data_IF_826429352229
#
_entry.id   IF_826429352229
#
_cell.length_a   1.000
_cell.length_b   1.000
_cell.length_c   1.000
_cell.angle_alpha   90.00
_cell.angle_beta   90.00
_cell.angle_gamma   90.00
#
_symmetry.space_group_name_H-M   'P 1'
#
loop_
_entity.id
_entity.type
_entity.pdbx_description
1 polymer ?
#
# COMPACT_ATOMS: atom_id res chain seq x y z
N UNK A 1 16.25 -14.57 6.50
CA UNK A 1 15.47 -13.45 7.14
C UNK A 1 15.21 -13.66 8.41
N UNK A 2 15.93 -13.27 8.90
CA UNK A 2 15.62 -13.13 10.27
C UNK A 2 14.63 -11.49 10.94
N UNK A 3 14.30 -11.35 11.82
CA UNK A 3 13.56 -9.79 12.41
C UNK A 3 14.62 -8.47 12.12
N UNK A 4 15.65 -9.02 13.21
CA UNK A 4 17.17 -8.07 13.46
C UNK A 4 17.66 -7.71 11.94
N UNK A 5 17.92 -8.74 10.59
CA UNK A 5 17.99 -8.15 9.82
C UNK A 5 17.30 -6.79 9.10
N UNK A 6 16.01 -6.81 9.26
CA UNK A 6 15.11 -5.32 8.65
C UNK A 6 15.47 -4.13 9.74
N UNK A 7 15.49 -4.70 11.33
CA UNK A 7 15.21 -3.82 12.68
C UNK A 7 17.01 -2.93 12.51
N UNK A 8 17.92 -3.98 12.46
CA UNK A 8 19.34 -3.78 12.92
C UNK A 8 19.41 -5.20 14.55
N UNK A 9 20.60 -4.51 14.79
CA UNK A 9 21.08 -5.38 15.69
C UNK A 9 22.17 -4.58 16.69
N UNK A 10 22.33 -4.32 17.78
CA UNK A 10 23.33 -4.03 18.48
C UNK A 10 24.81 -5.30 19.18
N UNK A 11 25.37 -4.91 18.54
CA UNK A 11 26.66 -6.07 18.94
C UNK A 11 27.71 -4.98 20.23
N UNK A 12 28.20 -5.87 20.96
CA UNK A 12 29.35 -5.41 21.89
C UNK A 12 30.40 -5.08 21.24
N UNK A 13 30.84 -3.46 21.46
CA UNK A 13 32.67 -3.03 20.32
C UNK A 13 33.81 -2.99 21.93
N UNK A 14 34.23 -4.31 21.35
CA UNK A 14 35.26 -4.94 22.59
C UNK A 14 36.13 -3.57 22.77
N UNK A 15 36.37 -2.58 21.47
CA UNK A 15 37.06 -1.34 22.14
C UNK A 15 36.65 -0.31 22.68
N UNK A 16 35.35 0.22 22.63
CA UNK A 16 34.78 0.88 23.15
C UNK A 16 34.24 -0.01 24.97
N UNK A 17 33.84 -0.90 24.83
CA UNK A 17 33.31 -1.40 25.68
C UNK A 17 31.88 -1.15 25.89
N UNK A 18 31.21 -1.04 25.05
CA UNK A 18 29.82 -0.47 24.56
C UNK A 18 28.85 -1.50 23.62
N UNK A 19 27.67 -1.18 23.94
CA UNK A 19 26.98 -2.15 22.77
C UNK A 19 26.66 -0.81 21.97
N UNK A 20 26.91 -1.13 20.51
CA UNK A 20 26.86 -0.18 19.41
C UNK A 20 26.00 -0.46 18.50
N UNK A 21 24.72 -0.03 18.28
CA UNK A 21 23.75 -0.22 17.46
C UNK A 21 23.98 -0.15 16.01
N UNK A 22 23.78 -1.10 15.12
CA UNK A 22 23.75 -1.13 13.85
C UNK A 22 22.75 -0.76 12.95
N UNK A 23 21.60 -0.06 12.60
CA UNK A 23 20.77 0.23 11.77
C UNK A 23 20.55 -0.76 10.63
N UNK A 24 19.32 -0.95 10.89
CA UNK A 24 19.15 -1.87 9.74
C UNK A 24 18.51 -1.48 8.41
N UNK A 25 18.24 -1.92 7.49
CA UNK A 25 17.74 -1.28 6.27
C UNK A 25 16.44 -0.33 6.29
N UNK A 26 15.46 -0.59 7.49
CA UNK A 26 14.24 -0.47 7.56
C UNK A 26 14.35 1.43 7.95
N UNK A 27 15.60 1.58 8.67
CA UNK A 27 15.44 3.13 9.13
C UNK A 27 16.06 3.79 7.27
N UNK A 28 14.96 4.09 6.81
CA UNK A 28 15.27 4.60 5.61
C UNK A 28 14.08 5.37 5.07
N UNK A 29 13.67 6.27 4.04
CA UNK A 29 12.27 6.63 3.74
C UNK A 29 11.24 5.57 2.57
N UNK A 30 12.36 5.21 1.86
CA UNK A 30 11.70 4.44 0.78
C UNK A 30 11.99 2.88 1.32
N UNK A 31 11.89 1.64 1.43
CA UNK A 31 12.20 0.82 1.29
C UNK A 31 11.56 -0.13 0.52
N UNK A 32 11.80 -1.04 -0.35
CA UNK A 32 11.58 -1.94 -1.15
C UNK A 32 11.54 -3.33 -0.45
N UNK A 33 10.71 -4.27 0.12
CA UNK A 33 10.82 -5.34 0.17
C UNK A 33 10.12 -6.25 -0.71
N UNK A 34 11.63 -6.49 -1.53
CA UNK A 34 11.06 -7.60 -2.73
C UNK A 34 10.81 -8.81 -2.03
N UNK A 35 9.48 -9.85 -2.81
CA UNK A 35 9.23 -11.06 -2.69
C UNK A 35 8.95 -11.07 -0.98
N UNK A 36 8.27 -10.45 -0.45
CA UNK A 36 8.28 -10.30 1.15
C UNK A 36 7.07 -11.54 1.72
N UNK A 37 6.79 -12.83 0.51
CA UNK A 37 6.37 -13.65 1.10
C UNK A 37 7.37 -14.77 1.26
N UNK A 38 8.64 -14.83 0.63
CA UNK A 38 10.19 -15.11 1.42
C UNK A 38 10.49 -15.62 2.54
N UNK A 39 10.03 -14.26 2.96
CA UNK A 39 10.57 -13.91 4.18
C UNK A 39 9.52 -15.17 5.54
N UNK A 40 10.46 -15.35 6.84
CA UNK A 40 9.59 -15.97 7.70
C UNK A 40 8.37 -15.13 8.11
N UNK A 41 7.40 -16.03 8.50
CA UNK A 41 6.43 -14.97 9.20
C UNK A 41 7.00 -14.23 10.53
N UNK A 42 8.01 -14.33 10.74
CA UNK A 42 8.19 -13.35 12.13
C UNK A 42 9.06 -12.31 11.88
N UNK A 43 9.74 -12.24 10.83
CA UNK A 43 10.25 -11.37 9.30
C UNK A 43 9.59 -10.25 8.95
N UNK A 44 8.26 -11.31 8.44
CA UNK A 44 6.90 -10.22 7.69
C UNK A 44 6.26 -9.11 9.27
N UNK A 45 5.85 -10.24 10.43
CA UNK A 45 6.00 -9.08 11.47
C UNK A 45 6.41 -8.16 12.12
N UNK A 46 8.05 -8.08 12.28
CA UNK A 46 8.65 -7.14 12.10
C UNK A 46 8.45 -5.83 11.58
N UNK A 47 8.83 -6.08 10.13
CA UNK A 47 8.23 -5.01 9.14
C UNK A 47 6.94 -4.64 8.99
N UNK A 48 6.03 -5.53 8.90
CA UNK A 48 4.43 -4.85 9.39
C UNK A 48 4.27 -4.04 10.68
N UNK A 49 4.94 -4.78 11.64
CA UNK A 49 4.84 -3.70 13.31
C UNK A 49 5.34 -2.25 12.95
N UNK A 50 6.35 -2.54 12.42
CA UNK A 50 7.17 -0.70 12.02
C UNK A 50 6.25 0.03 11.08
N UNK A 51 6.04 -1.06 10.20
CA UNK A 51 5.21 0.02 9.26
C UNK A 51 3.79 0.86 9.74
N UNK A 52 2.77 0.07 11.07
CA UNK A 52 2.08 0.23 12.11
C UNK A 52 2.03 1.49 12.82
N UNK A 53 3.32 1.03 13.88
CA UNK A 53 3.79 2.14 14.84
C UNK A 53 4.46 3.00 14.43
N UNK A 54 5.27 3.04 12.90
CA UNK A 54 6.27 3.86 12.56
C UNK A 54 6.92 4.71 13.89
N UNK A 55 7.68 3.31 14.22
CA UNK A 55 8.93 3.18 15.07
C UNK A 55 9.67 1.41 14.92
N UNK A 56 11.16 1.19 15.49
CA UNK A 56 11.06 0.39 15.51
C UNK A 56 11.77 0.16 17.19
N UNK A 57 11.96 -0.85 18.30
CA UNK A 57 12.34 -1.19 19.48
C UNK A 57 13.25 -2.09 19.41
N UNK A 58 14.86 -1.81 19.52
CA UNK A 58 15.49 -2.88 19.72
C UNK A 58 16.49 -2.92 21.21
N UNK A 59 16.49 -3.62 22.40
CA UNK A 59 17.52 -3.72 23.32
C UNK A 59 17.29 -2.42 24.12
N UNK A 60 15.01 -2.41 24.06
CA UNK A 60 14.49 -1.26 25.02
C UNK A 60 14.98 0.43 24.01
N UNK A 61 15.36 0.18 23.32
CA UNK A 61 15.65 1.91 23.09
C UNK A 61 14.40 2.01 21.77
N UNK A 62 13.80 2.83 21.57
CA UNK A 62 12.84 3.07 20.58
C UNK A 62 13.20 4.15 19.89
N UNK A 63 13.04 3.67 18.84
CA UNK A 63 13.86 4.36 17.55
C UNK A 63 12.70 5.06 16.68
N UNK A 64 12.16 5.99 15.98
CA UNK A 64 11.38 6.74 15.23
C UNK A 64 12.00 6.65 14.24
N UNK A 65 10.99 5.76 12.80
CA UNK A 65 11.38 5.94 11.58
C UNK A 65 11.44 7.28 10.86
N UNK A 66 12.15 7.55 9.62
CA UNK A 66 12.65 8.56 8.89
C UNK A 66 10.76 9.25 8.67
N UNK A 67 10.75 10.33 8.28
CA UNK A 67 9.56 10.53 7.92
C UNK A 67 9.84 11.32 6.16
N UNK A 68 9.15 10.93 5.18
CA UNK A 68 7.64 10.19 4.60
C UNK A 68 8.61 8.64 4.72
N UNK A 69 7.63 7.85 5.40
CA UNK A 69 8.31 6.34 5.46
C UNK A 69 6.83 5.78 4.16
N UNK A 70 7.23 4.39 3.21
CA UNK A 70 7.20 4.06 2.64
C UNK A 70 7.45 3.06 2.18
N UNK A 71 5.85 1.64 2.52
CA UNK A 71 6.99 0.50 1.65
C UNK A 71 6.33 0.13 0.48
N UNK A 72 7.48 -0.40 -0.09
CA UNK A 72 6.63 -1.03 -1.30
C UNK A 72 7.04 -2.83 -1.24
N UNK A 73 6.09 -3.50 -1.32
CA UNK A 73 6.25 -4.73 -1.58
C UNK A 73 5.73 -5.57 -2.48
N UNK A 74 6.95 -6.64 -2.69
CA UNK A 74 6.68 -7.54 -4.37
C UNK A 74 6.17 -8.89 -3.67
N UNK A 75 5.34 -9.19 -4.52
CA UNK A 75 4.96 -10.92 -4.22
C UNK A 75 4.89 -11.79 -5.70
N UNK A 76 5.96 -12.30 -5.62
CA UNK A 76 5.88 -13.51 -7.02
C UNK A 76 4.48 -14.92 -6.62
N UNK A 77 4.00 -14.96 -7.53
CA UNK A 77 2.98 -15.53 -7.22
C UNK A 77 2.55 -16.98 -8.04
N UNK A 78 3.80 -17.40 -8.25
CA UNK A 78 4.27 -18.19 -9.22
C UNK A 78 5.01 -19.31 -8.47
N UNK A 79 5.28 -18.81 -7.22
CA UNK A 79 6.98 -19.81 -6.75
C UNK A 79 6.08 -20.70 -5.25
N UNK A 80 5.88 -22.01 -5.84
CA UNK A 80 5.30 -23.13 -5.22
C UNK A 80 6.57 -23.26 -3.66
N UNK A 81 7.12 -23.61 -3.55
CA UNK A 81 8.43 -23.91 -2.78
C UNK A 81 9.24 -22.35 -1.97
N UNK A 82 8.82 -22.90 -0.56
CA UNK A 82 9.78 -21.75 0.53
C UNK A 82 9.10 -20.46 0.10
N UNK A 83 8.05 -20.19 0.21
CA UNK A 83 6.83 -18.99 0.02
C UNK A 83 5.74 -19.24 1.80
N UNK A 84 6.07 -18.27 2.19
CA UNK A 84 4.94 -17.62 3.40
C UNK A 84 3.96 -16.92 2.68
N UNK A 85 2.45 -17.15 2.98
CA UNK A 85 1.67 -16.42 2.13
C UNK A 85 1.11 -15.48 3.44
N UNK A 86 1.21 -13.81 3.12
CA UNK A 86 0.72 -13.12 4.10
C UNK A 86 -0.80 -13.18 4.35
N UNK A 87 -1.13 -13.39 6.29
CA UNK A 87 -2.19 -13.04 6.27
C UNK A 87 -2.99 -12.23 6.07
N UNK A 88 -4.19 -12.08 6.27
CA UNK A 88 -5.64 -11.10 5.23
C UNK A 88 -5.04 -10.17 6.30
N UNK A 89 -5.09 -10.69 7.81
CA UNK A 89 -5.21 -9.51 8.32
C UNK A 89 -4.17 -8.64 8.31
N UNK A 90 -2.65 -9.49 8.05
CA UNK A 90 -1.58 -8.48 7.67
C UNK A 90 -1.39 -7.51 6.36
N UNK A 91 -2.14 -8.12 5.03
CA UNK A 91 -2.12 -7.63 4.00
C UNK A 91 -3.10 -6.17 4.34
N UNK A 92 -4.07 -6.46 4.91
CA UNK A 92 -4.90 -5.26 4.98
C UNK A 92 -4.18 -3.85 5.71
N UNK A 93 -3.10 -4.10 6.12
CA UNK A 93 -2.02 -3.17 6.10
C UNK A 93 -1.20 -1.88 5.42
N UNK A 94 -1.53 -3.01 4.11
CA UNK A 94 -1.10 -2.20 2.72
C UNK A 94 -2.20 -1.31 2.30
N UNK A 95 -1.83 0.02 1.59
CA UNK A 95 -2.80 0.61 1.41
C UNK A 95 -3.79 0.58 0.09
N UNK A 96 -2.88 0.02 -0.91
CA UNK A 96 -2.93 -0.07 -2.34
C UNK A 96 -2.17 -1.35 -2.32
N UNK A 97 -3.04 -2.89 -3.14
CA UNK A 97 -2.52 -3.42 -3.64
C UNK A 97 -2.87 -3.08 -5.40
N UNK A 98 -1.55 -3.28 -5.97
CA UNK A 98 -1.52 -3.05 -7.49
C UNK A 98 -0.73 -4.70 -8.34
N UNK A 99 -1.52 -5.16 -9.40
CA UNK A 99 -1.41 -5.63 -10.36
C UNK A 99 -0.19 -5.03 -11.24
N UNK A 100 1.07 -5.51 -11.45
CA UNK A 100 1.66 -4.99 -12.52
C UNK A 100 1.35 -5.91 -13.78
N UNK A 101 1.49 -5.64 -14.82
CA UNK A 101 1.24 -6.13 -16.31
C UNK A 101 2.83 -6.14 -17.16
N UNK A 102 2.87 -6.47 -17.69
CA UNK A 102 3.92 -6.20 -19.15
C UNK A 102 3.30 -4.51 -19.30
N UNK A 103 4.23 -3.93 -19.83
CA UNK A 103 4.27 -2.59 -20.35
C UNK A 103 3.60 -2.76 -22.12
N UNK A 104 2.89 -2.31 -22.69
CA UNK A 104 2.55 -1.96 -23.97
C UNK A 104 3.76 -1.83 -25.03
N UNK A 105 3.79 -2.86 -26.12
CA UNK A 105 4.88 -2.31 -27.20
C UNK A 105 5.38 -1.35 -27.47
N UNK A 106 4.16 0.01 -27.56
CA UNK A 106 4.72 1.66 -27.97
C UNK A 106 5.46 1.94 -26.10
N UNK A 107 5.11 1.07 -25.14
CA UNK A 107 5.92 1.77 -24.13
C UNK A 107 7.27 1.31 -23.84
N UNK A 108 7.39 -0.58 -24.04
CA UNK A 108 8.24 -1.06 -24.58
C UNK A 108 9.52 -0.38 -24.90
N UNK A 109 8.64 0.23 -26.44
CA UNK A 109 9.77 0.55 -27.14
C UNK A 109 10.25 1.88 -26.83
N UNK A 110 9.50 2.92 -25.84
CA UNK A 110 9.83 4.15 -25.21
C UNK A 110 10.83 3.94 -24.49
N UNK A 111 11.07 2.72 -23.43
CA UNK A 111 12.00 2.24 -22.35
C UNK A 111 13.16 1.84 -23.27
N UNK A 112 13.43 1.35 -24.46
CA UNK A 112 14.37 0.38 -25.40
C UNK A 112 14.95 2.08 -25.78
N UNK A 113 14.37 2.61 -26.32
CA UNK A 113 14.63 4.22 -26.38
C UNK A 113 15.54 4.98 -25.44
N UNK A 114 14.58 5.04 -24.43
CA UNK A 114 15.25 5.91 -23.11
C UNK A 114 16.28 5.09 -23.06
N UNK A 115 16.99 3.72 -22.60
CA UNK A 115 18.12 3.65 -22.13
C UNK A 115 19.14 2.70 -23.28
N UNK A 116 19.13 3.85 -24.45
CA UNK A 116 19.94 3.19 -25.39
C UNK A 116 20.88 3.71 -25.71
N UNK A 117 21.47 4.85 -24.73
CA UNK A 117 22.44 5.47 -25.08
C UNK A 117 23.32 5.91 -23.71
N UNK A 118 22.32 6.47 -22.80
CA UNK A 118 22.77 7.39 -21.60
C UNK A 118 21.95 6.36 -20.31
N UNK A 119 22.10 6.42 -18.87
CA UNK A 119 21.85 6.27 -17.94
C UNK A 119 20.76 7.17 -17.55
N UNK A 120 19.64 7.53 -17.72
CA UNK A 120 18.76 8.47 -17.02
C UNK A 120 18.24 8.63 -15.71
N UNK A 121 18.98 7.76 -14.95
CA UNK A 121 19.82 8.12 -13.62
C UNK A 121 20.84 8.67 -13.27
N UNK A 122 21.96 8.75 -14.52
CA UNK A 122 22.90 9.72 -13.91
C UNK A 122 22.86 11.43 -14.42
N UNK A 123 21.45 12.08 -14.61
CA UNK A 123 20.98 13.37 -14.88
C UNK A 123 19.99 13.12 -14.01
N UNK A 124 19.54 12.55 -13.16
CA UNK A 124 17.84 12.96 -12.34
C UNK A 124 18.18 13.66 -11.14
N UNK A 125 17.65 15.18 -11.35
CA UNK A 125 18.13 15.78 -10.28
C UNK A 125 16.74 15.46 -9.40
N UNK A 126 17.02 16.28 -8.01
CA UNK A 126 15.62 16.02 -7.31
C UNK A 126 14.98 17.37 -7.66
N UNK A 127 13.41 16.95 -7.52
CA UNK A 127 12.54 17.91 -8.02
C UNK A 127 12.05 19.15 -6.47
N UNK A 128 12.10 18.18 -5.36
CA UNK A 128 11.40 18.78 -4.43
C UNK A 128 12.47 17.61 -2.99
N UNK A 129 12.23 18.48 -1.59
CA UNK A 129 12.41 17.73 -0.40
C UNK A 129 11.40 17.21 0.23
N UNK A 130 12.04 16.33 1.00
CA UNK A 130 11.02 15.55 1.96
C UNK A 130 9.87 16.11 2.97
N UNK A 131 10.47 17.38 3.01
CA UNK A 131 10.00 18.15 4.28
C UNK A 131 8.72 18.84 3.52
N UNK A 132 8.72 19.31 2.08
CA UNK A 132 7.63 19.99 1.35
C UNK A 132 6.71 18.68 1.12
N UNK A 133 7.41 17.53 1.05
CA UNK A 133 6.56 16.06 0.78
C UNK A 133 5.45 16.25 2.18
N UNK A 134 5.87 16.11 3.21
CA UNK A 134 5.47 16.22 4.31
C UNK A 134 4.15 17.47 4.33
N UNK A 135 4.57 18.39 4.07
CA UNK A 135 3.47 19.55 3.92
C UNK A 135 1.85 19.17 3.16
N UNK A 136 2.84 18.59 1.88
CA UNK A 136 1.86 18.52 0.80
C UNK A 136 0.62 17.09 1.01
N UNK A 137 1.44 16.01 2.10
CA UNK A 137 0.40 15.10 2.90
C UNK A 137 -0.62 15.79 3.71
N UNK A 138 -0.06 16.70 4.22
CA UNK A 138 -1.31 17.56 5.43
C UNK A 138 -2.35 18.15 4.48
N UNK A 139 -1.77 18.90 3.14
CA UNK A 139 -2.53 19.84 1.99
C UNK A 139 -3.59 18.44 1.60
N UNK A 140 -3.52 17.37 1.39
CA UNK A 140 -4.25 16.50 1.00
C UNK A 140 -5.20 16.17 1.92
N UNK A 141 -4.91 16.64 2.78
CA UNK A 141 -6.16 16.37 4.02
C UNK A 141 -7.14 17.48 3.94
N UNK A 142 -7.03 18.44 3.55
CA UNK A 142 -8.15 19.57 3.33
C UNK A 142 -8.60 19.66 1.92
N UNK A 143 -8.70 18.53 1.21
CA UNK A 143 -9.05 18.47 -0.34
C UNK A 143 -10.81 17.95 0.46
N UNK A 144 -11.69 18.96 -0.54
CA UNK A 144 -12.95 18.63 -0.17
C UNK A 144 -13.43 17.43 -0.25
N UNK A 145 -14.54 16.67 0.59
CA UNK A 145 -15.38 15.54 -0.01
C UNK A 145 -16.66 15.86 0.71
N UNK A 146 -17.71 16.16 -0.58
CA UNK A 146 -18.94 16.14 0.13
C UNK A 146 -20.01 15.29 0.85
N UNK A 147 -20.78 15.65 1.23
CA UNK A 147 -21.11 14.48 2.27
C UNK A 147 -22.19 13.42 1.27
N UNK A 148 -22.39 13.45 0.43
CA UNK A 148 -22.69 12.67 -1.24
C UNK A 148 -21.66 11.64 -1.38
N UNK A 149 -20.66 12.46 -1.43
CA UNK A 149 -19.33 11.36 -2.02
C UNK A 149 -19.02 10.38 -0.22
N UNK A 150 -19.25 11.13 0.48
CA UNK A 150 -18.74 10.45 1.68
C UNK A 150 -19.88 9.55 1.97
N UNK A 151 -21.14 9.51 2.31
CA UNK A 151 -22.33 8.75 2.09
C UNK A 151 -21.37 7.39 0.79
N UNK A 152 -21.79 7.40 -0.27
CA UNK A 152 -21.24 6.92 -1.35
C UNK A 152 -20.18 6.00 -1.09
N UNK A 153 -19.05 6.28 -0.42
CA UNK A 153 -17.95 5.74 -0.43
C UNK A 153 -18.56 4.74 1.11
N UNK A 154 -19.38 5.21 2.15
CA UNK A 154 -19.64 4.11 2.73
C UNK A 154 -20.82 3.01 2.48
N UNK A 155 -21.59 3.56 1.58
CA UNK A 155 -22.57 2.51 1.11
C UNK A 155 -21.87 1.26 0.26
N UNK A 156 -20.64 1.50 -0.23
CA UNK A 156 -19.31 1.16 -1.52
C UNK A 156 -19.25 0.04 -0.11
N UNK A 157 -18.20 0.61 0.75
CA UNK A 157 -17.77 -0.58 1.47
C UNK A 157 -19.03 -1.58 2.61
N UNK A 158 -20.20 -0.68 2.57
CA UNK A 158 -21.73 -1.86 3.16
C UNK A 158 -22.16 -2.78 2.14
N UNK A 159 -22.16 -2.46 1.11
CA UNK A 159 -22.66 -3.35 0.04
C UNK A 159 -21.30 -4.27 -0.38
N UNK A 160 -20.23 -4.38 -0.05
CA UNK A 160 -19.27 -5.20 0.30
C UNK A 160 -19.30 -6.54 1.42
N UNK A 161 -19.97 -5.69 2.42
CA UNK A 161 -20.37 -6.40 3.41
C UNK A 161 -21.41 -7.22 3.32
N UNK A 162 -22.49 -7.07 2.43
CA UNK A 162 -23.80 -7.48 2.09
C UNK A 162 -23.82 -8.55 1.21
N UNK A 163 -22.51 -8.64 0.56
CA UNK A 163 -22.66 -9.27 -0.75
C UNK A 163 -21.92 -10.82 -0.85
N UNK A 164 -23.33 -11.26 -0.67
CA UNK A 164 -22.92 -13.12 -1.00
C UNK A 164 -21.81 -13.67 -1.55
N UNK A 165 -21.39 -12.96 -2.32
CA UNK A 165 -19.82 -13.55 -3.08
C UNK A 165 -18.98 -13.43 -2.11
N UNK A 166 -18.65 -13.00 -0.63
CA UNK A 166 -18.09 -12.21 -0.30
C UNK A 166 -18.04 -12.82 1.51
N UNK A 167 -17.70 -13.48 1.82
CA UNK A 167 -17.23 -14.18 3.32
C UNK A 167 -16.89 -13.06 4.68
N UNK A 168 -15.78 -12.25 3.99
CA UNK A 168 -15.24 -11.13 4.31
C UNK A 168 -14.94 -9.92 3.50
N UNK A 169 -16.35 -8.70 4.14
CA UNK A 169 -16.23 -7.26 3.30
C UNK A 169 -15.39 -6.59 4.04
N UNK A 170 -15.39 -4.97 3.12
CA UNK A 170 -14.30 -4.34 3.62
C UNK A 170 -14.53 -3.60 4.75
N UNK A 171 -13.50 -3.39 5.71
CA UNK A 171 -13.09 -3.34 6.91
C UNK A 171 -13.36 -1.52 7.11
N UNK A 172 -13.18 -1.17 8.64
CA UNK A 172 -13.32 0.74 8.66
C UNK A 172 -12.44 1.00 8.15
N UNK A 173 -11.38 0.03 8.13
CA UNK A 173 -10.07 0.76 7.75
C UNK A 173 -9.63 0.68 6.27
N UNK A 174 -10.59 0.22 5.53
CA UNK A 174 -10.73 -0.27 4.17
C UNK A 174 -11.83 1.32 3.45
N UNK A 175 -12.49 1.63 4.09
CA UNK A 175 -12.99 2.87 4.37
C UNK A 175 -12.54 4.12 4.46
N UNK A 176 -12.02 3.98 5.30
CA UNK A 176 -10.72 5.36 5.88
C UNK A 176 -9.56 5.27 4.36
N UNK A 177 -9.29 4.56 4.45
CA UNK A 177 -8.74 3.95 2.99
C UNK A 177 -8.92 4.69 1.68
N UNK A 178 -9.97 4.41 1.90
CA UNK A 178 -10.65 4.39 0.01
C UNK A 178 -10.95 5.91 0.16
N UNK A 179 -11.26 6.62 1.43
CA UNK A 179 -11.25 8.38 1.73
C UNK A 179 -10.29 8.89 1.08
N UNK A 180 -9.51 8.20 1.65
CA UNK A 180 -8.14 9.31 1.79
C UNK A 180 -6.97 9.52 0.48
N UNK A 181 -7.19 8.06 -0.08
CA UNK A 181 -6.98 8.10 -1.37
C UNK A 181 -7.74 8.81 -2.13
N UNK A 182 -8.84 8.55 -2.17
CA UNK A 182 -9.55 9.45 -3.21
C UNK A 182 -9.23 11.03 -3.05
N UNK A 183 -9.08 11.55 -1.78
CA UNK A 183 -8.72 13.04 -1.84
C UNK A 183 -7.20 12.98 -2.19
N UNK A 184 -6.59 12.00 -2.38
CA UNK A 184 -4.95 12.10 -3.00
C UNK A 184 -5.13 12.21 -4.66
N UNK A 185 -5.88 11.24 -5.04
CA UNK A 185 -6.04 11.44 -6.64
C UNK A 185 -6.39 12.28 -7.09
N UNK A 186 -7.72 13.23 -6.60
CA UNK A 186 -8.14 14.50 -6.73
C UNK A 186 -7.16 15.65 -6.59
N UNK A 187 -6.17 16.07 -5.74
CA UNK A 187 -4.78 16.47 -5.90
C UNK A 187 -4.08 16.38 -6.56
N UNK A 188 -3.61 15.29 -6.94
CA UNK A 188 -2.76 14.86 -7.81
C UNK A 188 -3.07 15.06 -9.33
N UNK A 189 -4.54 14.87 -9.39
CA UNK A 189 -5.45 15.23 -10.63
C UNK A 189 -5.63 17.17 -10.45
N UNK A 190 -5.10 17.95 -9.43
CA UNK A 190 -5.39 19.05 -9.55
C UNK A 190 -6.64 19.67 -9.48
N UNK A 191 -7.54 18.79 -9.17
CA UNK A 191 -9.03 19.24 -8.07
C UNK A 191 -8.66 19.80 -6.87
N UNK A 192 -9.43 20.82 -6.06
CA UNK A 192 -9.75 20.78 -4.53
C UNK A 192 -11.07 19.74 -3.78
N UNK A 193 -11.82 18.97 -4.95
CA UNK A 193 -12.91 18.27 -4.25
C UNK A 193 -12.62 17.00 -4.96
N UNK A 194 -13.29 15.47 -4.20
CA UNK A 194 -13.07 14.52 -4.66
C UNK A 194 -14.84 14.37 -5.34
N UNK A 195 -14.58 13.50 -6.42
CA UNK A 195 -15.63 13.32 -8.10
C UNK A 195 -15.82 11.71 -7.30
N UNK A 196 -16.82 10.74 -7.25
CA UNK A 196 -18.02 9.65 -7.18
C UNK A 196 -16.48 9.01 -8.45
N UNK A 197 -16.21 9.25 -9.28
CA UNK A 197 -15.25 8.67 -9.92
C UNK A 197 -13.61 8.12 -9.74
N UNK A 198 -13.56 8.82 -8.83
CA UNK A 198 -11.98 8.93 -8.04
C UNK A 198 -12.27 7.49 -7.41
N UNK A 199 -13.57 7.75 -6.65
CA UNK A 199 -14.26 6.73 -5.31
C UNK A 199 -14.01 5.11 -6.46
N UNK A 200 -14.74 5.34 -7.62
CA UNK A 200 -14.81 4.27 -8.23
C UNK A 200 -13.51 3.49 -9.08
N UNK A 201 -12.59 4.24 -9.40
CA UNK A 201 -11.38 4.01 -9.82
C UNK A 201 -10.34 3.42 -8.88
N UNK A 202 -9.96 4.01 -7.84
CA UNK A 202 -9.53 3.67 -6.63
C UNK A 202 -9.62 2.46 -6.07
N UNK A 203 -11.19 2.11 -6.22
CA UNK A 203 -11.77 0.93 -5.00
C UNK A 203 -11.49 -0.35 -5.41
N UNK A 204 -10.81 -0.67 -6.67
CA UNK A 204 -10.60 -2.20 -6.94
C UNK A 204 -9.01 -2.14 -6.05
N UNK A 205 -7.79 -1.34 -6.21
CA UNK A 205 -6.63 -1.16 -5.94
C UNK A 205 -6.89 -1.05 -4.34
N UNK A 206 -7.49 -0.48 -3.54
CA UNK A 206 -7.84 -0.04 -2.11
C UNK A 206 -8.56 -1.58 -1.44
N UNK A 207 -9.89 -1.64 -1.88
CA UNK A 207 -10.48 -2.91 -1.15
C UNK A 207 -10.17 -4.38 -1.52
N UNK A 208 -9.58 -4.70 -3.01
CA UNK A 208 -9.77 -5.85 -3.29
C UNK A 208 -8.91 -7.01 -2.52
N UNK A 209 -7.97 -6.51 -2.08
CA UNK A 209 -6.93 -7.14 -1.34
C UNK A 209 -7.66 -7.67 0.14
N UNK A 210 -8.72 -6.89 0.77
CA UNK A 210 -8.78 -6.70 2.00
C UNK A 210 -10.33 -7.62 2.24
N UNK A 211 -10.59 -8.47 0.57
CA UNK A 211 -12.09 -9.16 0.90
C UNK A 211 -11.69 -10.74 1.19
N UNK A 212 -12.70 -11.27 1.10
CA UNK A 212 -12.35 -12.91 1.42
C UNK A 212 -13.24 -13.39 0.51
N UNK A 213 -13.42 -13.99 -0.45
CA UNK A 213 -14.33 -14.60 -1.36
C UNK A 213 -14.85 -15.49 -0.71
N UNK A 214 -16.24 -16.25 -1.40
CA UNK A 214 -16.89 -16.79 -0.80
C UNK A 214 -16.36 -18.17 -1.49
N UNK A 215 -16.41 -19.60 -0.64
CA UNK A 215 -16.05 -20.82 -1.11
C UNK A 215 -16.91 -20.61 -3.03
N UNK A 216 -18.41 -20.90 -2.61
CA UNK A 216 -18.99 -21.04 -3.79
C UNK A 216 -18.77 -19.99 -4.95
N UNK A 217 -18.32 -18.59 -4.39
CA UNK A 217 -18.20 -17.56 -5.58
C UNK A 217 -16.49 -18.15 -6.25
N UNK A 218 -16.16 -18.48 -5.88
CA UNK A 218 -14.16 -18.84 -5.81
C UNK A 218 -14.76 -19.95 -7.12
N UNK A 219 -15.03 -20.95 -6.33
CA UNK A 219 -15.96 -22.70 -7.40
C UNK A 219 -16.17 -21.73 -9.06
N UNK A 220 -17.02 -20.30 -8.83
CA UNK A 220 -17.71 -20.10 -10.29
C UNK A 220 -16.54 -19.45 -10.85
N UNK A 221 -14.93 -19.37 -10.71
CA UNK A 221 -14.14 -18.49 -10.75
C UNK A 221 -14.36 -16.68 -10.98
N UNK A 222 -15.13 -16.28 -9.84
CA UNK A 222 -14.81 -15.14 -10.10
C UNK A 222 -13.52 -14.67 -8.77
N UNK A 223 -13.13 -13.63 -9.17
CA UNK A 223 -11.83 -13.12 -8.75
C UNK A 223 -12.41 -11.77 -7.84
N UNK A 224 -11.68 -11.25 -6.88
CA UNK A 224 -11.89 -9.65 -5.85
C UNK A 224 -12.20 -8.62 -6.42
N UNK A 225 -11.75 -8.34 -7.43
CA UNK A 225 -11.33 -7.20 -8.23
C UNK A 225 -12.61 -7.21 -8.92
N UNK A 226 -13.65 -8.42 -9.30
CA UNK A 226 -14.47 -8.16 -10.73
C UNK A 226 -15.72 -7.86 -9.78
N UNK A 227 -15.82 -8.53 -8.11
CA UNK A 227 -16.72 -8.44 -7.23
C UNK A 227 -16.79 -6.62 -6.97
N UNK A 228 -15.83 -6.26 -6.87
CA UNK A 228 -15.48 -4.96 -5.64
C UNK A 228 -16.05 -4.41 -7.58
N UNK A 229 -15.51 -4.22 -8.67
CA UNK A 229 -16.06 -3.58 -9.55
C UNK A 229 -17.84 -3.26 -10.10
N UNK A 230 -18.18 -4.67 -9.68
CA UNK A 230 -19.67 -4.82 -9.68
C UNK A 230 -20.30 -4.38 -8.42
N UNK A 231 -19.58 -4.40 -7.63
CA UNK A 231 -20.41 -3.19 -5.92
C UNK A 231 -20.42 -2.03 -6.35
N UNK A 232 -19.50 -1.62 -6.68
CA UNK A 232 -19.27 0.05 -6.98
C UNK A 232 -20.16 0.24 -8.71
N UNK A 233 -20.55 -0.22 -9.30
CA UNK A 233 -21.10 0.00 -10.13
C UNK A 233 -22.61 -0.25 -10.01
N UNK A 234 -22.76 -0.70 -9.02
CA UNK A 234 -24.21 -0.82 -8.51
C UNK A 234 -24.73 -0.44 -7.42
N UNK A 235 -24.16 0.70 -7.05
CA UNK A 235 -24.23 1.59 -5.68
C UNK A 235 -23.70 2.90 -6.51
N UNK A 236 -25.86 3.18 -6.42
CA UNK A 236 -26.13 4.58 -6.48
C UNK A 236 -24.96 5.66 -6.81
N UNK A 237 -24.30 6.46 -7.94
CA UNK A 237 -23.74 7.26 -7.40
C UNK A 237 -24.41 8.82 -6.97
N UNK A 238 -24.06 9.28 -6.08
CA UNK A 238 -24.81 10.49 -5.79
C UNK A 238 -25.13 11.74 -7.14
N UNK A 239 -26.78 11.96 -7.27
CA UNK A 239 -26.67 13.41 -8.28
C UNK A 239 -26.46 14.45 -7.89
N UNK A 240 -25.60 15.58 -7.95
CA UNK A 240 -25.12 16.56 -7.65
C UNK A 240 -26.54 17.05 -7.39
N UNK A 241 -26.68 17.99 -5.88
CA UNK A 241 -27.50 18.68 -5.53
C UNK A 241 -27.38 20.45 -4.79
#
# INVERSE_FOLDING_TARGET
LLPSDITGISFFNQKTQEFEFHPGPILTQILLADEINRATPRTQSALLEAMQERQITVDGETMPLPRPFLVLATQNPIELEGTFPLPEAQIDRFLLKVKLGYPSEDDENAILLRFEREDPLATLAAVMESQALLALQDQVRTIHVDEAVRQYIVQVARATRQNAALELGASPRATLALYKTAQALAAIRGRAFVIPDDVKYLAPAVLAHRLLISPHARLRGRNREQIVQEVVATVPVPVES
#
